data_IF_855078321828
#
_entry.id   IF_855078321828
#
_cell.length_a   1.000
_cell.length_b   1.000
_cell.length_c   1.000
_cell.angle_alpha   90.00
_cell.angle_beta   90.00
_cell.angle_gamma   90.00
#
_symmetry.space_group_name_H-M   'P 1'
#
loop_
_entity.id
_entity.type
_entity.pdbx_description
1 polymer ?
#
# COMPACT_ATOMS: atom_id res chain seq x y z
N UNK A 1 38.93 -36.77 66.96
CA UNK A 1 39.38 -38.18 66.33
C UNK A 1 38.17 -38.20 65.17
N UNK A 2 38.81 -38.09 63.60
CA UNK A 2 38.26 -38.82 62.40
C UNK A 2 36.89 -38.29 61.80
N UNK A 3 36.82 -37.94 60.80
CA UNK A 3 37.24 -37.72 59.71
C UNK A 3 36.62 -36.72 58.63
N UNK A 4 36.99 -36.24 57.62
CA UNK A 4 36.55 -35.70 56.15
C UNK A 4 35.60 -36.39 55.42
N UNK A 5 34.57 -35.95 54.84
CA UNK A 5 34.08 -36.51 53.40
C UNK A 5 33.54 -35.17 52.85
N UNK A 6 34.49 -34.63 51.27
CA UNK A 6 33.70 -33.71 50.66
C UNK A 6 32.27 -34.22 49.97
N UNK A 7 31.59 -32.93 50.02
CA UNK A 7 30.65 -33.08 48.53
C UNK A 7 30.47 -31.80 47.47
N UNK A 8 30.96 -31.74 46.55
CA UNK A 8 31.34 -30.76 45.41
C UNK A 8 30.41 -31.36 44.35
N UNK A 9 29.26 -30.08 44.23
CA UNK A 9 28.12 -29.92 43.79
C UNK A 9 27.80 -28.87 42.92
N UNK A 10 28.34 -29.30 41.76
CA UNK A 10 28.50 -27.50 40.62
C UNK A 10 26.91 -26.96 40.37
N UNK A 11 27.34 -25.59 40.78
CA UNK A 11 26.42 -24.19 40.33
C UNK A 11 27.31 -23.52 39.44
N UNK A 12 27.51 -24.22 38.15
CA UNK A 12 28.04 -23.07 37.25
C UNK A 12 27.59 -23.35 35.49
N UNK A 13 25.96 -23.57 35.36
CA UNK A 13 25.53 -23.60 34.28
C UNK A 13 24.30 -23.00 34.41
N UNK A 14 24.29 -21.64 34.21
CA UNK A 14 23.34 -21.14 33.97
C UNK A 14 23.49 -19.03 33.35
N UNK A 15 24.87 -19.01 32.87
CA UNK A 15 25.19 -17.89 31.83
C UNK A 15 26.08 -18.19 30.90
N UNK A 16 25.32 -19.49 30.21
CA UNK A 16 25.95 -19.47 28.37
C UNK A 16 24.75 -19.81 27.88
N UNK A 17 23.76 -19.04 28.50
CA UNK A 17 22.43 -19.23 27.49
C UNK A 17 21.70 -17.57 26.89
N UNK A 18 23.16 -16.53 27.09
CA UNK A 18 22.66 -15.48 26.41
C UNK A 18 23.20 -14.83 25.46
N UNK A 19 24.80 -15.71 24.99
CA UNK A 19 25.79 -14.98 24.20
C UNK A 19 25.94 -15.91 22.84
N UNK A 20 24.75 -16.45 22.46
CA UNK A 20 24.66 -17.44 21.35
C UNK A 20 23.01 -16.85 20.55
N UNK A 21 22.43 -15.80 20.54
CA UNK A 21 21.16 -15.40 19.77
C UNK A 21 22.03 -13.91 19.28
N UNK A 22 22.90 -13.04 20.17
CA UNK A 22 23.57 -11.86 19.30
C UNK A 22 24.46 -12.03 17.93
N UNK A 23 24.88 -13.43 17.68
CA UNK A 23 25.74 -13.60 16.14
C UNK A 23 25.14 -14.06 15.55
N UNK A 24 23.78 -13.99 15.58
CA UNK A 24 23.22 -14.68 14.15
C UNK A 24 22.36 -13.28 13.32
N UNK A 25 22.05 -11.98 13.93
CA UNK A 25 21.77 -10.85 13.12
C UNK A 25 22.78 -10.10 12.73
N UNK A 26 24.22 -10.06 12.52
CA UNK A 26 24.49 -9.59 11.84
C UNK A 26 25.76 -10.31 10.64
N UNK A 27 25.48 -11.48 10.44
CA UNK A 27 25.86 -12.00 9.22
C UNK A 27 25.02 -12.08 7.88
N UNK A 28 24.39 -11.55 8.01
CA UNK A 28 22.96 -11.41 6.54
C UNK A 28 23.26 -9.93 6.01
N UNK A 29 24.45 -9.01 6.66
CA UNK A 29 24.89 -7.77 5.97
C UNK A 29 26.20 -7.77 5.41
N UNK A 30 26.57 -9.15 4.18
CA UNK A 30 27.38 -8.60 3.51
C UNK A 30 27.06 -9.35 1.97
N UNK A 31 26.88 -8.58 0.97
CA UNK A 31 27.33 -8.77 0.00
C UNK A 31 27.07 -10.32 -1.34
N UNK A 32 25.82 -9.22 -1.86
CA UNK A 32 25.70 -9.98 -3.07
C UNK A 32 25.54 -8.70 -4.14
N UNK A 33 26.38 -7.92 -4.23
CA UNK A 33 26.46 -7.22 -5.46
C UNK A 33 26.65 -7.96 -6.34
N UNK A 34 25.82 -8.17 -7.40
CA UNK A 34 25.69 -8.73 -8.55
C UNK A 34 24.67 -8.42 -9.53
N UNK A 35 24.49 -7.49 -10.66
CA UNK A 35 23.94 -7.27 -11.75
C UNK A 35 22.57 -6.24 -11.80
N UNK A 36 23.08 -5.28 -10.66
CA UNK A 36 22.71 -4.06 -11.16
C UNK A 36 20.66 -3.49 -11.20
N UNK A 37 20.46 -4.77 -10.89
CA UNK A 37 18.91 -5.10 -10.58
C UNK A 37 18.62 -5.27 -9.69
N UNK A 38 18.12 -4.39 -8.26
CA UNK A 38 17.63 -4.22 -6.71
C UNK A 38 16.02 -5.37 -6.66
N UNK A 39 16.10 -6.21 -6.45
CA UNK A 39 14.99 -6.70 -6.30
C UNK A 39 14.57 -7.01 -4.81
N UNK A 40 14.15 -5.61 -4.68
CA UNK A 40 13.14 -5.40 -3.14
C UNK A 40 11.92 -7.08 -3.06
N UNK A 41 12.40 -7.41 -2.19
CA UNK A 41 11.82 -8.79 -1.96
C UNK A 41 10.57 -8.16 -0.58
N UNK A 42 9.48 -7.84 -1.14
CA UNK A 42 8.84 -6.82 -0.02
C UNK A 42 8.42 -7.94 1.52
N UNK A 43 8.04 -6.86 2.14
CA UNK A 43 7.51 -8.04 3.48
C UNK A 43 5.83 -8.26 3.40
N UNK A 44 5.65 -9.35 3.73
CA UNK A 44 4.25 -9.79 3.15
C UNK A 44 3.11 -9.21 4.48
N UNK A 45 2.42 -8.39 3.83
CA UNK A 45 1.41 -7.40 4.43
C UNK A 45 -0.10 -8.15 5.38
N UNK A 46 0.02 -8.27 6.68
CA UNK A 46 -1.72 -8.86 7.30
C UNK A 46 -2.16 -7.85 8.14
N UNK A 47 -3.24 -8.16 7.63
CA UNK A 47 -4.44 -7.37 8.19
C UNK A 47 -4.47 -5.72 7.82
N UNK A 48 -5.01 -5.59 6.22
CA UNK A 48 -4.93 -3.95 5.73
C UNK A 48 -6.42 -3.34 6.30
N UNK A 49 -6.09 -2.40 6.93
CA UNK A 49 -7.25 -1.44 7.13
C UNK A 49 -7.77 -1.11 5.88
N UNK A 50 -6.97 -0.18 5.05
CA UNK A 50 -7.58 -0.02 3.56
C UNK A 50 -7.60 -1.60 2.54
N UNK A 51 -8.60 -2.43 2.40
CA UNK A 51 -9.08 -3.60 1.35
C UNK A 51 -8.11 -3.09 0.32
N UNK A 52 -7.83 -4.59 -0.63
CA UNK A 52 -7.19 -4.22 -1.65
C UNK A 52 -8.29 -4.95 -2.67
N UNK A 53 -8.78 -4.09 -3.35
CA UNK A 53 -9.57 -4.91 -4.36
C UNK A 53 -9.16 -4.77 -5.97
N UNK A 54 -9.72 -5.35 -6.92
CA UNK A 54 -8.71 -5.55 -8.12
C UNK A 54 -10.04 -4.70 -9.01
N UNK A 55 -9.30 -4.63 -10.36
CA UNK A 55 -10.93 -4.16 -11.07
C UNK A 55 -10.92 -5.51 -12.08
N UNK A 56 -9.96 -5.91 -11.95
CA UNK A 56 -10.13 -7.08 -12.80
C UNK A 56 -10.99 -8.27 -12.32
N UNK A 57 -11.54 -8.29 -10.77
CA UNK A 57 -12.23 -9.04 -10.40
C UNK A 57 -13.17 -9.46 -11.09
N UNK A 58 -13.67 -10.89 -11.43
CA UNK A 58 -15.01 -11.28 -12.18
C UNK A 58 -16.35 -10.84 -11.93
N UNK A 59 -16.16 -10.30 -10.44
CA UNK A 59 -17.93 -9.45 -9.97
C UNK A 59 -18.09 -8.27 -10.76
N UNK A 60 -17.85 -7.49 -10.90
CA UNK A 60 -17.34 -6.16 -12.18
C UNK A 60 -16.30 -5.70 -13.16
N UNK A 61 -15.64 -6.62 -13.41
CA UNK A 61 -14.67 -6.40 -14.65
C UNK A 61 -14.97 -6.06 -15.86
N UNK A 62 -16.29 -6.58 -16.15
CA UNK A 62 -16.97 -6.57 -17.32
C UNK A 62 -17.91 -5.45 -17.60
N UNK A 63 -18.44 -4.72 -16.60
CA UNK A 63 -18.99 -3.85 -16.20
C UNK A 63 -19.22 -3.07 -16.84
N UNK A 64 -19.37 -1.53 -17.69
CA UNK A 64 -19.56 -0.62 -18.33
C UNK A 64 -18.88 0.23 -17.35
N UNK A 65 -17.22 1.07 -18.16
CA UNK A 65 -17.43 2.06 -17.70
C UNK A 65 -16.83 2.97 -18.82
N UNK A 66 -17.00 4.24 -18.73
CA UNK A 66 -16.80 5.13 -20.15
C UNK A 66 -16.97 4.58 -21.39
N UNK A 67 -16.13 4.65 -22.57
CA UNK A 67 -16.04 3.78 -23.50
C UNK A 67 -15.28 2.05 -23.61
N UNK A 68 -15.12 2.05 -21.84
CA UNK A 68 -14.21 0.86 -21.79
C UNK A 68 -15.44 -0.34 -21.06
N UNK A 69 -14.83 -0.96 -19.80
CA UNK A 69 -14.76 -1.79 -18.70
C UNK A 69 -14.03 -1.35 -17.76
N UNK A 70 -14.81 -1.70 -16.67
CA UNK A 70 -14.51 -1.36 -15.28
C UNK A 70 -13.30 -2.26 -14.79
N UNK A 71 -12.94 -3.20 -15.58
CA UNK A 71 -11.38 -4.20 -15.69
C UNK A 71 -10.50 -3.33 -16.43
N UNK A 72 -11.00 -2.87 -17.52
CA UNK A 72 -9.72 -2.09 -18.26
C UNK A 72 -9.52 -0.35 -17.54
N UNK A 73 -10.63 0.27 -17.44
CA UNK A 73 -10.46 1.31 -17.09
C UNK A 73 -10.61 2.23 -15.58
N UNK A 74 -11.32 1.22 -14.75
CA UNK A 74 -11.51 1.30 -13.59
C UNK A 74 -10.75 1.59 -12.13
N UNK A 75 -9.43 2.42 -12.52
CA UNK A 75 -8.17 2.14 -11.36
C UNK A 75 -8.82 3.23 -10.70
N UNK A 76 -9.18 4.30 -11.14
CA UNK A 76 -9.58 5.40 -10.02
C UNK A 76 -10.95 5.36 -9.28
N UNK A 77 -12.06 4.70 -9.52
CA UNK A 77 -13.31 4.23 -9.10
C UNK A 77 -12.71 2.84 -8.27
N UNK A 78 -12.10 1.93 -8.77
CA UNK A 78 -11.48 0.65 -7.57
C UNK A 78 -10.89 1.15 -6.50
N UNK A 79 -9.70 2.62 -6.72
CA UNK A 79 -9.08 2.87 -6.02
C UNK A 79 -9.42 4.10 -4.75
N UNK A 80 -10.94 4.35 -5.35
CA UNK A 80 -12.18 5.36 -4.25
C UNK A 80 -12.58 4.10 -3.53
N UNK A 81 -13.23 3.21 -3.94
CA UNK A 81 -13.73 2.25 -3.41
C UNK A 81 -13.38 1.76 -2.45
N UNK A 82 -11.64 1.72 -2.65
CA UNK A 82 -10.98 0.59 -1.46
C UNK A 82 -10.75 1.49 -0.45
N UNK A 83 -10.72 3.07 -0.65
CA UNK A 83 -10.45 3.98 0.38
C UNK A 83 -11.91 4.30 1.55
N UNK A 84 -12.74 4.14 0.83
CA UNK A 84 -14.18 4.20 1.59
C UNK A 84 -14.49 3.11 2.13
N UNK A 85 -13.97 2.06 1.89
CA UNK A 85 -14.23 0.97 2.61
C UNK A 85 -13.15 0.72 3.49
N UNK A 86 -12.39 1.02 3.66
CA UNK A 86 -11.37 1.09 4.33
C UNK A 86 -11.67 2.53 5.75
N UNK A 87 -11.93 3.34 5.17
CA UNK A 87 -12.11 4.69 6.04
C UNK A 87 -13.61 4.48 6.62
N UNK A 88 -14.67 4.21 6.53
CA UNK A 88 -16.19 4.17 6.39
C UNK A 88 -16.49 2.93 6.85
N UNK A 89 -15.89 1.58 6.42
CA UNK A 89 -16.69 0.22 6.72
C UNK A 89 -17.76 0.20 6.11
N UNK A 90 -18.03 1.04 5.04
CA UNK A 90 -19.13 0.84 3.89
C UNK A 90 -18.84 -0.26 2.93
N UNK A 91 -19.75 -1.14 2.38
CA UNK A 91 -19.39 -2.57 1.21
C UNK A 91 -19.29 -1.60 -0.23
N UNK A 92 -19.17 -0.50 -0.28
CA UNK A 92 -19.09 0.24 -1.62
C UNK A 92 -18.24 -0.96 -2.97
N UNK A 93 -18.61 -1.36 -3.58
CA UNK A 93 -18.02 -2.08 -5.04
C UNK A 93 -17.44 -1.20 -5.67
N UNK A 94 -16.16 -1.76 -6.92
CA UNK A 94 -15.36 -0.28 -7.81
C UNK A 94 -16.21 -0.02 -8.94
N UNK A 95 -17.62 -1.07 -9.48
CA UNK A 95 -18.78 -0.85 -10.60
C UNK A 95 -19.62 -0.07 -9.84
N UNK A 96 -20.04 0.41 -8.54
CA UNK A 96 -20.92 1.25 -7.85
C UNK A 96 -20.33 2.98 -7.91
N UNK A 97 -19.10 2.86 -7.40
CA UNK A 97 -18.06 4.13 -7.38
C UNK A 97 -17.54 4.38 -9.38
N UNK A 98 -17.85 2.70 -10.10
CA UNK A 98 -17.39 3.36 -11.70
C UNK A 98 -18.76 4.58 -12.32
N UNK A 99 -19.97 3.75 -11.89
CA UNK A 99 -21.49 4.36 -12.48
C UNK A 99 -21.45 5.67 -11.81
N UNK A 100 -21.23 5.88 -10.20
CA UNK A 100 -21.18 7.21 -10.09
C UNK A 100 -20.52 7.51 -10.79
N UNK A 101 -19.23 7.72 -10.94
CA UNK A 101 -17.84 8.36 -11.42
C UNK A 101 -18.93 8.50 -13.25
N UNK A 102 -19.26 8.18 -13.70
CA UNK A 102 -19.81 8.13 -15.09
C UNK A 102 -20.86 9.61 -14.93
N UNK A 103 -21.60 9.03 -14.19
CA UNK A 103 -23.55 10.00 -13.85
C UNK A 103 -23.21 11.29 -13.27
N UNK A 104 -21.99 11.43 -12.46
CA UNK A 104 -21.57 12.58 -12.03
C UNK A 104 -20.76 13.60 -13.38
N UNK A 105 -20.35 13.16 -14.19
CA UNK A 105 -19.39 13.64 -14.85
C UNK A 105 -18.04 13.48 -15.02
N UNK A 106 -17.23 12.55 -13.97
CA UNK A 106 -16.29 12.16 -13.48
C UNK A 106 -14.93 11.16 -14.46
N UNK A 107 -15.60 11.13 -15.45
CA UNK A 107 -14.99 9.99 -16.74
C UNK A 107 -14.80 11.25 -18.05
N UNK A 108 -13.65 11.35 -18.65
CA UNK A 108 -13.11 11.88 -19.72
C UNK A 108 -13.25 10.96 -21.17
N UNK A 109 -13.68 10.94 -21.68
CA UNK A 109 -13.26 9.79 -23.10
C UNK A 109 -11.52 9.96 -23.38
N UNK A 110 -11.14 9.03 -23.84
CA UNK A 110 -9.64 8.83 -23.97
C UNK A 110 -8.45 9.05 -22.63
N UNK A 111 -8.80 9.74 -21.44
CA UNK A 111 -8.20 10.34 -20.24
C UNK A 111 -8.15 9.41 -19.14
N UNK A 112 -9.54 8.75 -19.34
CA UNK A 112 -9.96 7.89 -18.00
C UNK A 112 -10.38 8.63 -16.88
N UNK A 113 -10.68 8.22 -15.25
CA UNK A 113 -11.16 8.91 -14.39
C UNK A 113 -10.59 10.23 -14.08
N UNK A 114 -11.24 10.70 -13.98
CA UNK A 114 -11.33 12.88 -13.96
C UNK A 114 -10.69 12.68 -12.51
N UNK A 115 -9.29 13.69 -12.11
CA UNK A 115 -9.18 13.88 -11.17
C UNK A 115 -10.03 14.57 -9.99
N UNK A 116 -11.04 15.26 -10.41
CA UNK A 116 -11.86 16.03 -9.72
C UNK A 116 -13.07 14.65 -8.87
N UNK A 117 -13.20 13.23 -9.30
CA UNK A 117 -13.24 12.38 -8.21
C UNK A 117 -12.68 12.18 -7.14
N UNK A 118 -11.65 12.74 -7.59
CA UNK A 118 -10.65 12.49 -6.40
C UNK A 118 -10.65 13.64 -4.80
N UNK A 119 -11.65 14.81 -5.29
CA UNK A 119 -12.07 15.67 -4.87
C UNK A 119 -13.54 15.99 -4.17
N UNK A 120 -14.12 15.85 -5.38
CA UNK A 120 -15.36 16.52 -5.34
C UNK A 120 -16.10 15.57 -5.49
N UNK A 121 -15.59 14.00 -6.18
CA UNK A 121 -16.74 13.25 -6.12
C UNK A 121 -16.34 12.62 -4.89
N UNK A 122 -15.96 12.56 -3.67
CA UNK A 122 -15.56 11.66 -2.71
C UNK A 122 -16.07 12.03 -1.69
N UNK A 123 -16.54 13.40 -1.54
CA UNK A 123 -17.31 14.23 -0.89
C UNK A 123 -19.13 14.05 -0.64
N UNK A 124 -19.53 13.06 -1.78
CA UNK A 124 -20.74 12.74 -1.77
C UNK A 124 -20.47 11.09 -0.84
N UNK A 125 -19.67 10.74 -0.68
CA UNK A 125 -19.34 9.57 -0.03
C UNK A 125 -19.40 9.79 1.56
N UNK A 126 -18.90 11.04 1.98
CA UNK A 126 -18.59 11.45 3.03
C UNK A 126 -17.28 11.47 3.67
N UNK A 127 -16.40 11.28 2.54
CA UNK A 127 -15.11 11.83 2.60
C UNK A 127 -13.99 13.40 2.29
N UNK A 128 -13.23 13.37 2.71
CA UNK A 128 -12.65 14.57 2.36
C UNK A 128 -11.68 14.75 1.42
N UNK A 129 -11.19 14.67 0.22
CA UNK A 129 -10.37 14.19 -0.38
C UNK A 129 -9.22 15.76 -0.73
N UNK A 130 -8.44 15.66 -0.35
CA UNK A 130 -7.48 16.86 -0.63
C UNK A 130 -6.38 16.70 -1.66
N UNK A 131 -5.77 17.36 -2.59
CA UNK A 131 -4.77 17.86 -2.60
C UNK A 131 -3.39 17.75 -1.99
N UNK A 132 -2.49 17.07 -1.83
CA UNK A 132 -1.36 16.92 -1.51
C UNK A 132 -0.07 17.46 -1.97
N UNK A 133 1.02 18.10 -1.46
CA UNK A 133 2.19 18.00 -1.98
C UNK A 133 3.33 17.06 -2.65
N UNK A 134 4.09 16.62 -3.61
CA UNK A 134 4.90 15.90 -3.82
C UNK A 134 6.00 15.64 -3.01
N UNK A 135 6.25 15.37 -1.93
CA UNK A 135 6.93 15.23 -1.61
C UNK A 135 7.11 14.19 -0.27
N UNK A 136 8.48 14.08 0.33
CA UNK A 136 8.46 12.58 0.99
C UNK A 136 7.85 12.91 2.18
N UNK A 137 8.04 14.11 2.65
CA UNK A 137 7.43 15.08 4.01
C UNK A 137 6.07 14.30 4.39
N UNK A 138 5.41 14.96 2.78
CA UNK A 138 3.82 15.13 2.94
C UNK A 138 3.29 14.23 2.83
N UNK A 139 3.83 13.04 2.17
CA UNK A 139 3.07 11.96 1.90
C UNK A 139 3.51 10.34 3.76
N UNK A 140 4.45 10.96 4.04
CA UNK A 140 4.90 9.87 5.31
C UNK A 140 3.79 10.69 6.13
N UNK A 141 3.53 11.71 6.48
CA UNK A 141 2.99 12.48 7.39
C UNK A 141 1.45 12.15 7.17
N UNK A 142 0.69 11.82 6.30
CA UNK A 142 -0.67 11.76 5.62
C UNK A 142 -0.89 10.16 6.21
N UNK A 143 0.24 9.39 5.58
CA UNK A 143 0.03 8.06 5.78
C UNK A 143 0.26 7.69 7.60
N UNK A 144 0.93 8.00 8.23
CA UNK A 144 1.20 8.19 9.93
C UNK A 144 -0.23 8.50 10.41
N UNK A 145 -0.70 9.61 9.73
CA UNK A 145 -1.94 10.08 10.65
C UNK A 145 -3.07 9.46 9.96
N UNK A 146 -3.03 8.29 9.87
CA UNK A 146 -4.16 7.27 9.10
C UNK A 146 -4.84 7.85 7.73
N UNK A 147 -4.30 8.74 7.05
CA UNK A 147 -4.70 9.35 6.20
C UNK A 147 -4.30 8.13 4.50
N UNK A 148 -4.91 7.52 4.15
CA UNK A 148 -4.81 6.83 2.94
C UNK A 148 -4.48 7.95 1.94
N UNK A 149 -3.61 7.47 0.77
CA UNK A 149 -3.13 8.59 -0.35
C UNK A 149 -4.10 7.36 -2.27
N UNK A 150 -4.35 8.40 -2.44
CA UNK A 150 -4.61 7.43 -4.23
C UNK A 150 -3.41 8.84 -4.54
N UNK A 151 -2.59 8.02 -5.30
CA UNK A 151 -1.41 8.94 -6.78
C UNK A 151 -2.29 8.38 -8.17
N UNK A 152 -1.99 9.43 -8.78
CA UNK A 152 -1.94 9.21 -10.18
C UNK A 152 -0.41 9.21 -10.65
N UNK A 153 -0.47 8.18 -11.48
CA UNK A 153 1.04 7.84 -11.81
C UNK A 153 1.13 8.03 -13.51
N UNK A 154 2.22 7.88 -13.67
CA UNK A 154 2.50 7.93 -14.98
C UNK A 154 3.21 6.35 -15.25
N UNK A 155 3.77 6.40 -16.53
CA UNK A 155 4.78 4.82 -16.60
C UNK A 155 5.69 4.75 -16.06
N UNK A 156 6.19 3.58 -15.60
CA UNK A 156 6.87 2.79 -14.67
C UNK A 156 6.96 1.49 -14.51
N UNK A 157 6.86 1.06 -13.06
CA UNK A 157 6.88 -0.38 -12.35
C UNK A 157 5.07 -0.66 -12.22
N UNK A 158 4.28 0.24 -12.10
CA UNK A 158 2.76 0.18 -11.96
C UNK A 158 1.87 0.10 -13.56
N UNK A 159 2.59 1.01 -14.33
CA UNK A 159 1.65 1.19 -15.79
C UNK A 159 3.08 0.83 -16.88
N UNK A 160 2.22 1.19 -18.25
CA UNK A 160 3.24 1.75 -19.38
C UNK A 160 2.54 2.84 -19.61
N UNK A 161 1.12 3.31 -18.96
CA UNK A 161 0.56 4.41 -19.43
C UNK A 161 0.20 5.24 -18.11
N UNK A 162 -1.05 5.72 -18.04
CA UNK A 162 -0.83 6.42 -16.36
C UNK A 162 -1.94 5.75 -15.60
N UNK A 163 -2.28 5.22 -14.81
CA UNK A 163 -2.50 4.42 -13.66
C UNK A 163 -2.88 5.09 -12.36
N UNK A 164 -3.81 4.46 -11.28
CA UNK A 164 -4.43 4.94 -10.17
C UNK A 164 -4.01 4.05 -9.01
N UNK A 165 -3.51 4.38 -7.95
CA UNK A 165 -3.09 3.55 -7.02
C UNK A 165 -3.56 3.84 -5.78
N UNK A 166 -3.50 3.18 -4.92
CA UNK A 166 -3.12 3.38 -3.00
C UNK A 166 -2.26 3.16 -2.02
N UNK A 167 -1.55 4.39 -2.05
CA UNK A 167 -0.99 4.38 -0.70
C UNK A 167 -1.13 4.19 0.29
N UNK A 168 -1.76 2.88 1.45
CA UNK A 168 -2.39 2.65 2.07
C UNK A 168 -1.79 3.34 3.39
N UNK A 169 -0.75 2.64 4.14
CA UNK A 169 -0.11 2.41 5.08
C UNK A 169 1.56 2.87 4.75
N UNK A 170 2.11 3.19 6.63
CA UNK A 170 3.58 3.17 6.20
C UNK A 170 3.92 1.25 6.89
N UNK A 171 4.64 0.50 6.39
CA UNK A 171 4.85 -0.57 7.06
C UNK A 171 6.03 -0.58 8.38
N UNK A 172 6.28 -1.57 8.61
CA UNK A 172 7.30 -1.43 10.19
C UNK A 172 8.77 -1.23 9.49
N UNK A 173 9.06 -1.56 7.80
CA UNK A 173 9.93 -1.39 8.03
C UNK A 173 10.88 0.09 7.24
N UNK A 174 9.30 0.82 7.44
CA UNK A 174 9.21 2.31 6.81
C UNK A 174 9.18 2.17 5.64
N UNK A 175 8.75 1.37 5.00
CA UNK A 175 8.46 0.99 3.18
C UNK A 175 6.66 1.63 3.27
N UNK A 176 6.40 1.72 1.97
CA UNK A 176 4.89 2.28 1.61
C UNK A 176 4.16 0.97 1.41
N UNK A 177 3.12 0.92 1.69
CA UNK A 177 2.35 -0.65 1.36
C UNK A 177 1.36 0.17 0.16
N UNK A 178 1.80 -0.25 -0.56
CA UNK A 178 0.40 -0.09 -1.84
C UNK A 178 -0.61 -1.54 -2.53
N UNK A 179 -1.37 -0.24 -3.05
CA UNK A 179 -3.46 -1.38 -3.27
C UNK A 179 -2.97 -0.98 -4.84
N UNK A 180 -2.50 -1.83 -5.59
CA UNK A 180 -2.75 -1.81 -6.52
C UNK A 180 -3.88 -2.30 -7.59
N UNK A 181 -4.85 -1.47 -8.20
CA UNK A 181 -5.95 -1.82 -8.31
C UNK A 181 -5.69 -3.31 -9.81
N UNK A 182 -4.79 -3.35 -10.47
CA UNK A 182 -4.17 -3.75 -11.52
C UNK A 182 -3.49 -5.22 -11.25
N UNK A 183 -2.78 -5.28 -10.04
CA UNK A 183 -1.72 -5.95 -9.49
C UNK A 183 -1.79 -6.89 -8.48
N UNK A 184 -1.98 -7.38 -8.22
CA UNK A 184 -2.02 -8.41 -6.73
C UNK A 184 -0.92 -8.91 -6.25
N UNK A 185 0.15 -8.54 -7.24
CA UNK A 185 1.67 -9.12 -7.01
C UNK A 185 2.41 -7.75 -6.71
N UNK A 186 1.99 -7.01 -7.23
CA UNK A 186 2.77 -5.38 -6.64
C UNK A 186 1.72 -5.07 -5.66
N UNK A 187 0.62 -5.64 -5.35
CA UNK A 187 0.10 -5.02 -4.23
C UNK A 187 0.46 -6.20 -2.64
N UNK A 188 1.37 -7.42 -3.16
CA UNK A 188 2.21 -8.02 -2.19
C UNK A 188 3.39 -7.68 -1.34
N UNK A 189 3.67 -6.33 -1.92
CA UNK A 189 5.10 -6.29 -1.06
C UNK A 189 4.77 -4.31 -0.61
N UNK A 190 6.15 -4.31 0.06
CA UNK A 190 6.08 -2.93 0.22
C UNK A 190 7.38 -2.16 -0.79
N UNK A 191 6.96 -0.98 -0.62
CA UNK A 191 7.49 0.14 -1.80
C UNK A 191 8.33 1.03 -1.18
N UNK A 192 9.49 1.56 -1.55
CA UNK A 192 10.60 2.75 -0.90
C UNK A 192 9.86 3.93 -1.69
N UNK A 193 9.42 4.92 -0.58
CA UNK A 193 8.64 5.88 -1.47
C UNK A 193 9.70 7.35 -2.34
N UNK A 194 10.96 6.55 -2.16
CA UNK A 194 12.19 7.33 -2.92
C UNK A 194 11.91 6.69 -4.48
N UNK A 195 11.25 5.53 -4.52
CA UNK A 195 11.15 4.21 -5.61
C UNK A 195 9.63 5.10 -6.01
N UNK A 196 8.87 5.50 -5.51
CA UNK A 196 7.56 6.04 -6.14
C UNK A 196 7.34 6.77 -6.35
N UNK A 197 8.13 7.89 -6.00
CA UNK A 197 7.80 9.78 -5.89
C UNK A 197 8.43 9.90 -7.80
N UNK A 198 9.25 9.74 -8.22
CA UNK A 198 9.67 10.08 -9.96
C UNK A 198 8.42 9.54 -10.70
N UNK A 199 7.11 8.21 -10.58
CA UNK A 199 6.31 7.71 -10.52
C UNK A 199 5.31 8.66 -10.86
N UNK A 200 5.22 9.64 -9.64
CA UNK A 200 3.88 10.08 -9.49
C UNK A 200 3.62 11.32 -10.63
N UNK A 201 2.33 12.27 -10.58
CA UNK A 201 1.65 12.97 -11.00
C UNK A 201 1.08 13.88 -10.07
N UNK A 202 0.47 13.01 -9.39
CA UNK A 202 -0.29 13.82 -8.25
C UNK A 202 -1.17 13.08 -7.23
N UNK A 203 -1.20 13.07 -6.16
CA UNK A 203 -2.08 13.05 -4.78
C UNK A 203 -2.79 13.64 -3.92
N UNK A 204 -4.03 12.85 -3.53
CA UNK A 204 -4.72 13.04 -2.45
C UNK A 204 -4.96 12.39 -1.22
N UNK A 205 -4.92 13.12 -0.67
CA UNK A 205 -4.85 12.17 1.06
C UNK A 205 -6.74 12.15 1.37
N UNK A 206 -6.77 11.23 2.10
CA UNK A 206 -8.47 11.27 2.01
C UNK A 206 -8.64 10.69 3.89
N UNK A 207 -9.79 11.68 4.06
CA UNK A 207 -9.98 11.39 5.40
C UNK A 207 -11.82 11.37 5.72
N UNK A 208 -12.70 11.30 6.71
CA UNK A 208 -14.05 11.21 7.12
C UNK A 208 -14.15 12.76 7.48
N UNK A 209 -15.24 13.07 6.56
CA UNK A 209 -16.14 14.54 7.47
C UNK A 209 -16.29 14.22 8.37
#
# INVERSE_FOLDING_TARGET
MRKRTKRHGTRKKKLRMIFVLALCCILLWTFFFRDGAFFHQGVPISGREIPLLLQTDVRWANDSYGDGTVGEDGCGPTCVAMVIRGLLGTDVTPDEVADFSENNGYFSAGSGTSWALMTDGVADYGLSGQEIPLDRGSILNALESGHPIIASVREGDFTEKGHFIVLAEVADNGEIVVNDPNSKSLSKRTWPVDRLMPQIKNLWRFSPT
#
